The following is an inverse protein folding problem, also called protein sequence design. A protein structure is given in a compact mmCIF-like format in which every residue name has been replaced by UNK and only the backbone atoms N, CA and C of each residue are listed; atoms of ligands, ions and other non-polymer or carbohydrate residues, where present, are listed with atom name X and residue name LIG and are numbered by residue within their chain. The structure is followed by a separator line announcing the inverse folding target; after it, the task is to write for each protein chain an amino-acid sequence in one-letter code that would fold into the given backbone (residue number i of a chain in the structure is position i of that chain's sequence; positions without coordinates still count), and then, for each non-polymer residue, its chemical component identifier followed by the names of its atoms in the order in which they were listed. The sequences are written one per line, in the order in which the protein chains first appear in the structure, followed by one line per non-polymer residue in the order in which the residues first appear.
data_IF_860282170341
#
_entry.id   IF_860282170341
#
_cell.length_a   1.000
_cell.length_b   1.000
_cell.length_c   1.000
_cell.angle_alpha   90.00
_cell.angle_beta   90.00
_cell.angle_gamma   90.00
#
_symmetry.space_group_name_H-M   'P 1'
#
loop_
_entity.id
_entity.type
_entity.pdbx_description
1 polymer ?
#
# COMPACT_ATOMS: atom_id res chain seq x y z
N UNK A 1 -8.77 21.90 6.66
CA UNK A 1 -7.85 21.40 7.31
C UNK A 1 -7.01 21.19 6.35
N UNK A 2 -5.83 21.30 5.69
CA UNK A 2 -5.30 20.93 4.15
C UNK A 2 -5.18 19.47 3.91
N UNK A 3 -4.76 18.71 2.75
CA UNK A 3 -4.08 17.62 2.42
C UNK A 3 -3.13 17.57 3.39
N UNK A 4 -2.36 18.02 3.16
CA UNK A 4 -0.37 18.30 4.12
C UNK A 4 -1.20 18.17 5.67
N UNK A 5 -1.68 19.10 6.08
CA UNK A 5 -1.73 18.78 7.14
C UNK A 5 -2.30 17.60 7.82
N UNK A 6 -3.46 16.92 7.24
CA UNK A 6 -4.45 16.02 7.72
C UNK A 6 -3.40 14.50 7.41
N UNK A 7 -2.66 14.60 6.43
CA UNK A 7 -1.44 14.25 6.04
C UNK A 7 -0.37 13.34 6.77
N UNK A 8 0.42 14.55 7.47
CA UNK A 8 1.02 14.63 8.70
C UNK A 8 0.75 14.03 9.83
N UNK A 9 -0.70 14.30 10.31
CA UNK A 9 -1.24 13.56 11.10
C UNK A 9 -1.55 12.58 11.61
N UNK A 10 -1.95 11.99 9.97
CA UNK A 10 -2.59 10.41 9.85
C UNK A 10 -1.48 9.51 9.55
N UNK A 11 -0.42 9.80 8.74
CA UNK A 11 1.05 8.61 7.66
C UNK A 11 1.91 9.01 9.19
N UNK A 12 2.37 7.50 9.25
CA UNK A 12 3.67 7.30 10.37
C UNK A 12 4.81 8.49 9.55
N UNK A 13 5.69 8.75 11.07
CA UNK A 13 6.97 9.42 10.38
C UNK A 13 7.70 8.73 9.36
N UNK A 14 8.09 7.38 9.64
CA UNK A 14 8.67 6.72 8.65
C UNK A 14 8.48 7.14 7.05
N UNK A 15 7.22 7.26 6.75
CA UNK A 15 6.73 7.23 5.90
C UNK A 15 5.99 8.69 5.30
N UNK A 16 6.69 9.91 6.05
CA UNK A 16 6.63 11.11 6.02
C UNK A 16 7.71 11.72 5.28
N UNK A 17 9.30 10.84 6.28
CA UNK A 17 10.85 11.02 5.79
C UNK A 17 10.90 10.67 4.53
N UNK A 18 10.44 9.72 4.19
CA UNK A 18 10.44 9.12 2.80
C UNK A 18 9.63 10.15 1.89
N UNK A 19 8.65 10.86 1.89
CA UNK A 19 8.54 11.93 0.81
C UNK A 19 8.93 12.74 0.77
N UNK A 20 8.39 13.31 -0.64
CA UNK A 20 9.23 14.32 -0.90
C UNK A 20 8.51 15.52 -0.34
N UNK A 21 7.05 15.24 -0.94
CA UNK A 21 6.35 16.07 -0.01
C UNK A 21 4.73 15.51 0.55
N UNK A 22 4.46 16.10 0.98
CA UNK A 22 2.84 15.47 2.00
C UNK A 22 1.77 15.89 0.58
N UNK A 23 2.03 14.77 -0.31
CA UNK A 23 0.93 14.96 -1.55
C UNK A 23 0.00 12.86 -1.74
N UNK A 24 -1.05 13.14 -2.22
CA UNK A 24 -1.43 12.12 -2.81
C UNK A 24 -0.35 11.40 -3.84
N UNK A 25 -0.02 12.01 -4.56
CA UNK A 25 1.27 10.92 -5.51
C UNK A 25 2.58 10.73 -4.80
N UNK A 26 3.36 11.29 -3.62
CA UNK A 26 4.22 11.15 -3.02
C UNK A 26 3.63 10.15 -2.12
N UNK A 27 2.58 9.73 -1.62
CA UNK A 27 2.23 8.63 -0.44
C UNK A 27 1.58 7.52 -1.31
N UNK A 28 1.40 7.39 -2.97
CA UNK A 28 1.20 6.26 -3.90
C UNK A 28 2.49 5.71 -3.82
N UNK A 29 3.89 6.47 -4.05
CA UNK A 29 5.13 6.05 -4.73
C UNK A 29 6.09 5.12 -3.15
N UNK A 30 4.89 6.06 -2.04
CA UNK A 30 5.97 5.36 -0.97
C UNK A 30 5.36 4.14 -0.16
N UNK A 31 4.04 4.30 -0.60
CA UNK A 31 2.96 2.90 -0.45
C UNK A 31 3.48 1.46 -1.22
N UNK A 32 3.84 1.96 -2.62
CA UNK A 32 4.29 1.14 -3.91
C UNK A 32 5.37 0.47 -3.50
N UNK A 33 6.65 1.55 -2.71
CA UNK A 33 7.65 0.42 -1.89
C UNK A 33 7.48 -0.31 -0.92
N UNK A 34 6.30 0.36 -0.40
CA UNK A 34 5.88 -0.86 1.06
C UNK A 34 5.46 -1.79 0.62
N UNK A 35 4.19 -1.86 0.16
CA UNK A 35 3.79 -3.15 -0.42
C UNK A 35 4.24 -4.06 -1.43
N UNK A 36 5.47 -3.28 -2.42
CA UNK A 36 6.10 -4.34 -3.02
C UNK A 36 7.12 -5.42 -2.15
N UNK A 37 7.37 -4.48 -1.45
CA UNK A 37 8.52 -5.58 0.10
C UNK A 37 7.86 -6.54 0.90
N UNK A 38 6.68 -5.80 1.01
CA UNK A 38 5.63 -7.05 2.02
C UNK A 38 4.97 -8.07 1.29
N UNK A 39 4.80 -8.26 -0.45
CA UNK A 39 4.37 -8.81 -1.17
C UNK A 39 5.44 -9.54 -1.27
N UNK A 40 6.35 -9.10 -1.90
CA UNK A 40 7.59 -9.82 -2.44
C UNK A 40 7.97 -11.23 -1.23
N UNK A 41 8.02 -10.85 -0.09
CA UNK A 41 8.47 -11.77 1.20
C UNK A 41 7.54 -12.48 1.46
N UNK A 42 5.76 -12.22 1.51
CA UNK A 42 4.59 -13.18 1.64
C UNK A 42 4.96 -14.15 0.21
N UNK A 43 4.60 -13.41 -1.01
CA UNK A 43 5.31 -14.34 -2.25
C UNK A 43 6.61 -15.56 -1.89
N UNK A 44 7.34 -14.96 -1.68
CA UNK A 44 8.42 -16.05 -1.37
C UNK A 44 8.30 -17.41 -0.63
N UNK A 45 7.54 -16.95 0.45
CA UNK A 45 7.27 -18.05 1.64
C UNK A 45 6.01 -18.82 0.82
N UNK A 46 5.04 -18.33 0.08
CA UNK A 46 4.05 -19.02 -0.71
C UNK A 46 4.27 -19.39 -2.30
N UNK A 47 5.44 -19.30 -2.05
CA UNK A 47 6.16 -20.12 -3.47
C UNK A 47 5.02 -19.51 -4.83
N UNK A 48 5.12 -18.51 -4.87
CA UNK A 48 4.28 -17.28 -6.21
C UNK A 48 5.10 -16.23 -6.56
N UNK A 49 5.50 -16.24 -7.70
CA UNK A 49 5.92 -15.01 -8.35
C UNK A 49 5.25 -13.83 -7.54
N UNK A 50 6.14 -12.78 -7.39
CA UNK A 50 5.50 -10.75 -6.88
C UNK A 50 5.00 -10.87 -7.72
N UNK A 51 4.05 -10.25 -7.30
CA UNK A 51 3.10 -8.83 -7.95
C UNK A 51 3.70 -8.05 -9.02
N UNK A 52 2.96 -7.97 -10.13
CA UNK A 52 3.56 -6.70 -11.32
C UNK A 52 3.71 -5.35 -10.99
N UNK A 53 4.13 -4.79 -11.29
CA UNK A 53 4.76 -3.33 -10.33
C UNK A 53 3.58 -2.33 -11.00
N UNK A 54 2.88 -2.31 -11.60
CA UNK A 54 1.96 -2.20 -12.28
C UNK A 54 0.71 -2.57 -11.80
N UNK A 55 0.44 -3.99 -10.96
CA UNK A 55 -0.79 -4.09 -10.01
C UNK A 55 -0.22 -3.17 -8.47
N UNK A 56 1.19 -3.11 -8.40
CA UNK A 56 1.28 -2.94 -6.99
C UNK A 56 0.98 -0.99 -6.92
N UNK A 57 1.53 -0.60 -7.99
CA UNK A 57 0.90 0.91 -8.29
C UNK A 57 -0.36 0.93 -8.20
N UNK A 58 -1.50 0.26 -8.76
CA UNK A 58 -2.58 0.24 -8.70
C UNK A 58 -3.41 0.36 -7.35
N UNK A 59 -2.65 -0.22 -6.71
CA UNK A 59 -3.19 -0.60 -5.22
C UNK A 59 -2.40 0.70 -4.05
N UNK A 60 -1.60 0.81 -4.60
CA UNK A 60 -1.23 2.13 -3.82
C UNK A 60 -1.35 3.55 -4.51
N UNK A 61 -2.24 3.65 -5.16
CA UNK A 61 -2.95 5.03 -6.00
C UNK A 61 -3.86 4.83 -5.41
N UNK A 62 -4.93 3.33 -4.96
CA UNK A 62 -6.16 3.26 -4.90
C UNK A 62 -6.15 3.68 -2.91
N UNK A 63 -5.04 3.03 -2.00
CA UNK A 63 -4.92 3.00 -0.78
C UNK A 63 -4.60 4.95 -0.77
N UNK A 64 -3.52 5.54 -1.21
CA UNK A 64 -3.50 7.34 -1.07
C UNK A 64 -4.89 7.67 -1.26
N UNK A 65 -5.77 7.86 -2.03
CA UNK A 65 -7.43 7.97 -2.59
C UNK A 65 -7.82 7.97 -1.75
N UNK A 66 -7.42 6.68 -1.09
CA UNK A 66 -9.03 6.20 0.23
C UNK A 66 -8.19 7.40 1.26
N UNK A 67 -6.98 7.02 1.46
CA UNK A 67 -6.35 8.05 2.75
C UNK A 67 -6.49 9.73 2.35
N UNK A 68 -6.68 10.01 1.62
CA UNK A 68 -6.98 11.49 1.26
C UNK A 68 -8.34 11.61 0.97
N UNK A 69 -9.21 10.92 0.86
CA UNK A 69 -10.42 10.90 0.98
C UNK A 69 -11.34 10.98 3.03
N UNK A 70 -10.46 10.39 3.54
CA UNK A 70 -10.47 10.01 4.75
C UNK A 70 -11.17 9.06 4.90
N UNK A 71 -11.54 7.81 4.22
CA UNK A 71 -12.14 6.86 4.59
C UNK A 71 -11.40 5.72 5.05
N UNK A 72 -10.37 6.15 5.83
CA UNK A 72 -9.48 5.19 6.18
C UNK A 72 -9.56 5.71 7.87
N UNK A 73 -9.58 5.32 9.08
CA UNK A 73 -9.64 6.21 10.50
C UNK A 73 -8.24 5.92 11.19
N UNK A 74 -7.50 5.25 10.83
CA UNK A 74 -6.08 5.12 11.46
C UNK A 74 -5.75 3.98 10.58
N UNK A 75 -4.33 4.50 10.56
CA UNK A 75 -3.01 3.57 9.74
C UNK A 75 -2.92 2.64 9.76
N UNK A 76 -3.53 1.44 10.89
CA UNK A 76 -3.38 0.08 10.81
C UNK A 76 -4.47 -0.31 10.24
N UNK A 77 -5.61 0.59 9.86
CA UNK A 77 -6.83 -0.08 8.80
C UNK A 77 -6.26 -0.16 7.07
N UNK A 78 -5.17 0.98 6.96
CA UNK A 78 -4.45 1.09 6.18
C UNK A 78 -3.40 -0.50 6.00
N UNK A 79 -3.21 -0.78 6.82
CA UNK A 79 -2.14 -2.09 6.75
C UNK A 79 -2.88 -3.03 6.91
N UNK A 80 -4.04 -2.74 7.35
CA UNK A 80 -4.82 -4.30 7.62
C UNK A 80 -5.46 -4.04 5.88
N UNK A 81 -5.01 -3.02 5.44
CA UNK A 81 -6.16 -3.27 3.56
C UNK A 81 -5.08 -4.11 2.85
N UNK A 82 -3.36 -3.39 3.21
CA UNK A 82 -2.34 -4.10 2.18
C UNK A 82 -2.36 -4.90 2.41
N UNK A 83 -2.56 -5.77 4.02
CA UNK A 83 -2.08 -7.14 4.27
C UNK A 83 -3.25 -8.31 3.13
N UNK A 84 -4.64 -7.36 3.21
CA UNK A 84 -5.54 -8.28 2.59
C UNK A 84 -5.78 -8.54 1.30
N UNK A 85 -5.19 -7.50 0.50
CA UNK A 85 -4.97 -7.29 -1.05
C UNK A 85 -4.01 -7.82 -1.24
N UNK A 86 -2.75 -8.28 -0.63
CA UNK A 86 -1.57 -9.35 -1.10
C UNK A 86 -1.78 -10.66 -0.64
N UNK A 87 -2.73 -10.90 0.18
CA UNK A 87 -3.76 -12.12 0.66
C UNK A 87 -4.51 -12.96 -0.64
N UNK A 88 -5.21 -12.31 -0.90
CA UNK A 88 -5.88 -11.73 -2.44
C UNK A 88 -5.24 -12.20 -3.01
N UNK A 89 -4.17 -11.15 -3.51
CA UNK A 89 -3.37 -11.91 -4.92
C UNK A 89 -2.92 -13.39 -4.78
N UNK A 90 -1.96 -13.60 -3.80
CA UNK A 90 -1.57 -15.27 -2.97
C UNK A 90 -2.57 -16.04 -3.44
N UNK A 91 -3.64 -15.89 -3.28
CA UNK A 91 -4.94 -16.71 -3.28
C UNK A 91 -5.13 -17.01 -4.50
N UNK A 92 -4.94 -16.15 -5.36
CA UNK A 92 -5.19 -15.94 -6.88
C UNK A 92 -4.28 -16.98 -7.72
N UNK A 93 -3.19 -16.65 -7.45
CA UNK A 93 -1.69 -17.43 -8.03
C UNK A 93 -1.89 -18.50 -7.77
N UNK A 94 -2.28 -19.17 -6.73
CA UNK A 94 -2.48 -20.28 -6.22
C UNK A 94 -3.41 -21.09 -6.70
N UNK A 95 -4.37 -20.56 -7.06
CA UNK A 95 -6.00 -21.12 -7.79
C UNK A 95 -5.41 -20.91 -9.03
N UNK A 96 -4.69 -20.24 -9.72
CA UNK A 96 -3.95 -20.69 -10.92
C UNK A 96 -3.07 -21.72 -11.36
N UNK A 97 -2.46 -21.98 -10.91
CA UNK A 97 -1.56 -23.27 -9.98
C UNK A 97 -2.12 -24.66 -10.35
N UNK A 98 -3.54 -24.72 -9.69
CA UNK A 98 -4.36 -26.49 -9.75
C UNK A 98 -5.27 -26.49 -11.42
#
# INVERSE_FOLDING_TARGET
MTTEEYLNGFVPLCFLHSMDEASEDALADVLADYILNIASKVCDVERCAAPDENLVMGYAADLAGGICRKEYRRWGDVEEEICNRIYDYVGRCQEARK
#
